data_IF_382814129634
#
_entry.id   IF_382814129634
#
_cell.length_a   1.000
_cell.length_b   1.000
_cell.length_c   1.000
_cell.angle_alpha   90.00
_cell.angle_beta   90.00
_cell.angle_gamma   90.00
#
_symmetry.space_group_name_H-M   'P 1'
#
loop_
_entity.id
_entity.type
_entity.pdbx_description
1 polymer ?
#
# COMPACT_ATOMS: atom_id res chain seq x y z
N UNK A 1 -15.78 -5.12 -11.12
CA UNK A 1 -15.29 -5.42 -9.79
C UNK A 1 -15.79 -4.03 -9.26
N UNK A 2 -16.02 -3.77 -7.93
CA UNK A 2 -16.18 -2.19 -7.05
C UNK A 2 -15.10 -1.50 -7.36
N UNK A 3 -15.21 -0.52 -8.22
CA UNK A 3 -14.38 0.50 -8.82
C UNK A 3 -13.49 1.29 -7.38
N UNK A 4 -12.30 0.67 -7.04
CA UNK A 4 -11.44 1.59 -6.76
C UNK A 4 -10.78 2.25 -7.41
N UNK A 5 -11.36 3.50 -7.40
CA UNK A 5 -11.34 4.21 -8.58
C UNK A 5 -10.10 5.20 -8.84
N UNK A 6 -9.49 4.86 -7.35
CA UNK A 6 -7.59 5.45 -7.86
C UNK A 6 -6.62 4.19 -7.57
N UNK A 7 -7.31 2.73 -7.55
CA UNK A 7 -6.75 1.70 -7.56
C UNK A 7 -5.99 1.52 -6.20
N UNK A 8 -6.15 2.05 -4.88
CA UNK A 8 -6.13 1.53 -3.75
C UNK A 8 -6.56 0.38 -3.11
N UNK A 9 -5.85 -0.73 -2.83
CA UNK A 9 -6.03 -1.93 -2.26
C UNK A 9 -7.45 -1.18 -0.58
N UNK A 10 -8.41 -2.05 -0.39
CA UNK A 10 -9.03 -2.22 0.30
C UNK A 10 -8.16 -2.05 1.56
N UNK A 11 -8.41 -1.00 2.68
CA UNK A 11 -7.42 -0.57 4.15
C UNK A 11 -8.50 -0.17 4.69
N UNK A 12 -8.44 -0.70 5.94
CA UNK A 12 -9.72 -0.84 7.25
C UNK A 12 -8.17 -0.17 8.24
N UNK A 13 -8.95 -0.14 9.20
CA UNK A 13 -8.66 0.53 10.62
C UNK A 13 -8.87 -1.04 11.46
N UNK A 14 -7.97 -1.47 12.01
CA UNK A 14 -8.26 -3.02 12.29
C UNK A 14 -7.54 -2.92 13.95
N UNK A 15 -7.46 -4.38 14.54
CA UNK A 15 -7.12 -4.10 15.89
C UNK A 15 -6.39 -5.91 15.92
N UNK A 16 -5.26 -5.76 15.96
CA UNK A 16 -4.14 -7.47 15.54
C UNK A 16 -3.70 -7.47 16.66
N UNK A 17 -3.69 -8.89 17.53
CA UNK A 17 -2.20 -9.17 18.06
C UNK A 17 -0.92 -10.29 17.47
N UNK A 18 -0.09 -9.57 17.52
CA UNK A 18 0.87 -10.37 17.12
C UNK A 18 2.58 -10.36 17.97
N UNK A 19 3.34 -11.29 17.67
CA UNK A 19 4.49 -11.35 18.44
C UNK A 19 5.53 -10.75 18.00
N UNK A 20 5.42 -10.72 16.49
CA UNK A 20 6.75 -9.86 15.89
C UNK A 20 6.16 -8.44 16.60
N UNK A 21 5.24 -8.27 16.39
CA UNK A 21 5.13 -6.38 16.87
C UNK A 21 5.83 -5.64 17.89
N UNK A 22 6.20 -4.65 17.61
CA UNK A 22 7.23 -4.28 18.82
C UNK A 22 6.40 -3.81 19.76
N UNK A 23 6.52 -3.93 21.53
CA UNK A 23 5.69 -3.57 22.19
C UNK A 23 7.15 -2.13 23.15
N UNK A 24 6.81 -1.38 23.35
CA UNK A 24 7.37 -0.34 23.54
C UNK A 24 7.90 -0.80 25.29
N UNK A 25 7.07 -1.51 26.20
CA UNK A 25 6.98 -1.62 27.55
C UNK A 25 7.36 -3.43 27.89
N UNK A 26 8.12 -3.62 26.40
CA UNK A 26 9.00 -5.07 26.72
C UNK A 26 9.91 -4.79 27.94
N UNK A 27 9.84 -5.50 28.88
CA UNK A 27 10.89 -5.72 30.11
C UNK A 27 11.57 -6.63 29.36
N UNK A 28 13.18 -6.20 28.63
CA UNK A 28 14.02 -7.25 28.17
C UNK A 28 14.68 -8.48 28.92
N UNK A 29 14.15 -8.16 30.44
CA UNK A 29 14.60 -9.37 31.24
C UNK A 29 13.15 -10.50 31.88
N UNK A 30 12.29 -9.89 31.30
CA UNK A 30 10.56 -10.76 31.08
C UNK A 30 11.12 -12.36 30.39
N UNK A 31 11.09 -13.10 31.13
CA UNK A 31 11.07 -15.06 30.67
C UNK A 31 9.78 -15.08 29.75
N UNK A 32 8.87 -14.50 29.50
CA UNK A 32 7.69 -14.26 28.92
C UNK A 32 7.25 -13.24 28.13
N UNK A 33 7.02 -13.42 26.39
CA UNK A 33 6.67 -12.21 25.69
C UNK A 33 5.71 -12.08 25.64
N UNK A 34 5.03 -10.75 25.67
CA UNK A 34 3.89 -10.26 25.85
C UNK A 34 2.90 -10.26 24.81
N UNK A 35 2.18 -10.80 24.62
CA UNK A 35 1.63 -10.32 22.77
C UNK A 35 0.57 -9.16 23.78
N UNK A 36 0.59 -7.99 22.73
CA UNK A 36 -0.61 -6.86 22.98
C UNK A 36 -1.17 -6.43 21.70
N UNK A 37 -2.51 -6.13 21.90
CA UNK A 37 -3.17 -6.07 20.52
C UNK A 37 -2.76 -4.43 19.94
N UNK A 38 -2.62 -4.46 19.09
CA UNK A 38 -2.63 -3.01 18.50
C UNK A 38 -3.17 -3.18 16.91
N UNK A 39 -3.62 -1.17 17.22
CA UNK A 39 -4.69 -0.47 16.60
C UNK A 39 -3.91 -0.02 15.14
N UNK A 40 -4.14 -0.15 14.03
CA UNK A 40 -3.69 0.27 13.02
C UNK A 40 -4.31 -0.01 11.41
N UNK A 41 -3.85 0.71 10.66
CA UNK A 41 -4.40 0.72 8.89
C UNK A 41 -3.91 -1.08 8.83
N UNK A 42 -4.72 -1.59 7.93
CA UNK A 42 -4.10 -2.80 7.69
C UNK A 42 -4.77 -2.86 5.90
N UNK A 43 -4.35 -3.02 4.85
CA UNK A 43 -4.48 -3.17 3.53
C UNK A 43 -4.14 -4.30 3.15
N UNK A 44 -4.92 -4.49 2.37
CA UNK A 44 -4.91 -5.84 1.34
C UNK A 44 -3.73 -5.86 0.31
N UNK A 45 -2.92 -7.00 0.96
CA UNK A 45 -1.71 -7.21 0.28
C UNK A 45 -2.03 -7.04 -1.82
N UNK A 46 -1.23 -5.80 -2.30
CA UNK A 46 -1.40 -5.52 -4.05
C UNK A 46 -0.52 -6.92 -4.27
N UNK A 47 -0.43 -7.96 -4.99
CA UNK A 47 0.47 -9.01 -6.10
C UNK A 47 0.60 -7.55 -7.49
N UNK A 48 2.37 -7.79 -7.44
CA UNK A 48 2.44 -6.62 -8.27
C UNK A 48 3.82 -6.88 -8.69
N UNK A 49 3.97 -6.50 -10.37
CA UNK A 49 5.87 -7.12 -11.08
C UNK A 49 6.64 -6.60 -10.40
N UNK A 50 6.33 -5.04 -10.63
CA UNK A 50 7.39 -4.41 -10.02
C UNK A 50 6.64 -2.97 -9.68
N UNK A 51 7.89 -1.30 -9.23
CA UNK A 51 7.33 -0.34 -8.95
C UNK A 51 7.51 0.47 -10.30
N UNK A 52 6.97 1.64 -10.06
CA UNK A 52 6.60 2.92 -11.30
C UNK A 52 8.13 3.06 -11.29
N UNK A 53 9.23 3.15 -10.48
CA UNK A 53 10.32 3.01 -10.77
C UNK A 53 11.08 2.23 -11.72
N UNK A 54 10.67 1.32 -11.77
CA UNK A 54 10.76 0.35 -12.95
C UNK A 54 11.22 0.44 -14.55
N UNK A 55 10.19 1.25 -14.05
CA UNK A 55 9.00 1.69 -16.04
C UNK A 55 8.63 2.81 -16.05
N UNK A 56 8.87 3.29 -17.34
CA UNK A 56 8.74 4.93 -18.48
C UNK A 56 7.28 4.85 -18.23
N UNK A 57 6.89 6.08 -17.64
CA UNK A 57 5.67 6.75 -17.71
C UNK A 57 4.50 6.67 -18.77
N UNK A 58 5.74 6.33 -20.33
CA UNK A 58 4.72 6.09 -21.79
C UNK A 58 3.98 5.17 -21.62
N UNK A 59 4.26 3.80 -20.60
CA UNK A 59 3.64 2.61 -20.29
C UNK A 59 2.62 2.78 -19.87
N UNK A 60 1.97 3.58 -19.14
CA UNK A 60 1.26 3.94 -17.71
C UNK A 60 -0.22 3.81 -18.30
N UNK A 61 -1.22 3.10 -17.89
CA UNK A 61 -2.56 3.62 -18.43
C UNK A 61 -3.08 4.88 -18.08
N UNK A 62 -3.14 6.41 -18.62
CA UNK A 62 -3.26 7.62 -18.43
C UNK A 62 -4.48 7.55 -17.44
N UNK A 63 -5.61 6.89 -17.79
CA UNK A 63 -6.74 7.01 -16.71
C UNK A 63 -6.38 6.82 -15.56
N UNK A 64 -5.73 5.56 -15.57
CA UNK A 64 -5.30 4.98 -13.98
C UNK A 64 -4.77 6.00 -13.37
N UNK A 65 -3.62 7.11 -14.03
CA UNK A 65 -2.93 7.60 -13.53
C UNK A 65 -3.35 8.91 -13.28
N UNK A 66 -4.68 9.40 -13.86
CA UNK A 66 -5.41 10.78 -13.38
C UNK A 66 -6.69 10.12 -12.00
N UNK A 67 -6.81 8.84 -12.35
CA UNK A 67 -7.52 8.29 -10.82
C UNK A 67 -6.48 8.42 -9.41
N UNK A 68 -5.40 8.36 -9.57
CA UNK A 68 -4.34 8.80 -8.42
C UNK A 68 -4.06 10.15 -8.69
N UNK A 69 -4.29 10.55 -9.46
CA UNK A 69 -3.89 12.42 -9.02
C UNK A 69 -4.90 12.82 -8.56
N UNK A 70 -6.05 12.34 -9.04
CA UNK A 70 -7.43 13.22 -8.52
C UNK A 70 -7.80 12.64 -6.79
N UNK A 71 -6.94 11.10 -6.89
CA UNK A 71 -7.20 10.99 -5.00
C UNK A 71 -6.00 11.95 -4.22
N UNK A 72 -4.79 11.66 -4.57
CA UNK A 72 -3.73 12.53 -4.17
C UNK A 72 -3.93 13.99 -3.89
N UNK A 73 -4.47 14.89 -5.22
CA UNK A 73 -4.83 16.03 -5.03
C UNK A 73 -5.72 16.25 -3.94
N UNK A 74 -7.36 15.56 -3.42
CA UNK A 74 -8.10 15.27 -2.68
C UNK A 74 -7.65 15.69 -1.23
N UNK A 75 -6.57 14.30 -1.31
CA UNK A 75 -5.96 13.75 -0.03
C UNK A 75 -4.99 14.95 0.58
N UNK A 76 -4.27 15.87 -0.34
CA UNK A 76 -3.50 16.62 0.00
C UNK A 76 -1.98 15.69 -0.06
N UNK A 77 -2.23 14.13 -0.58
CA UNK A 77 -0.65 13.71 -0.43
C UNK A 77 0.64 14.57 -0.82
N UNK A 78 1.58 14.61 0.49
CA UNK A 78 2.48 14.88 0.33
C UNK A 78 3.94 14.04 -0.10
N UNK A 79 3.54 13.26 0.14
CA UNK A 79 4.58 12.02 -0.28
C UNK A 79 4.45 11.27 -0.97
N UNK A 80 3.42 11.53 -1.92
CA UNK A 80 3.58 10.57 -3.83
C UNK A 80 5.18 10.76 -4.35
N UNK A 81 5.59 9.76 -4.03
CA UNK A 81 6.74 9.60 -5.13
C UNK A 81 6.97 8.30 -6.29
N UNK A 82 7.75 8.05 -7.08
CA UNK A 82 7.61 6.38 -7.76
C UNK A 82 7.88 5.00 -6.94
N UNK A 83 8.34 4.75 -6.05
CA UNK A 83 8.32 3.54 -4.96
C UNK A 83 6.99 3.40 -4.37
N UNK A 84 6.25 4.17 -4.13
CA UNK A 84 4.63 4.43 -3.76
C UNK A 84 3.80 4.20 -4.69
N UNK A 85 3.89 3.76 -6.32
CA UNK A 85 3.09 3.31 -7.20
C UNK A 85 3.45 1.84 -7.63
N UNK A 86 2.93 0.53 -7.72
CA UNK A 86 2.78 -0.71 -7.90
C UNK A 86 2.25 -1.04 -9.26
N UNK A 87 3.38 -1.70 -9.88
CA UNK A 87 2.84 -1.92 -11.15
C UNK A 87 2.60 -3.57 -11.38
N UNK A 88 0.79 -3.84 -12.17
CA UNK A 88 0.88 -5.36 -12.40
C UNK A 88 1.10 -5.62 -14.13
N UNK A 89 1.93 -6.05 -14.59
CA UNK A 89 2.14 -6.55 -16.24
C UNK A 89 1.06 -8.00 -16.26
N UNK A 90 0.54 -7.97 -17.80
CA UNK A 90 -0.14 -9.04 -17.92
C UNK A 90 -0.46 -8.88 -19.26
N UNK A 91 0.40 -9.73 -19.85
CA UNK A 91 0.93 -9.31 -21.67
C UNK A 91 1.78 -8.98 -22.02
N UNK A 92 2.75 -8.02 -21.60
CA UNK A 92 4.21 -7.20 -21.44
C UNK A 92 3.53 -6.10 -21.86
N UNK A 93 1.82 -5.99 -21.18
CA UNK A 93 1.42 -4.48 -20.73
C UNK A 93 1.56 -4.27 -19.71
N UNK A 94 1.29 -2.65 -18.86
CA UNK A 94 1.06 -2.63 -17.93
C UNK A 94 -0.39 -2.27 -17.82
N UNK A 95 -0.91 -3.55 -16.72
CA UNK A 95 -2.49 -3.93 -16.31
C UNK A 95 -2.83 -2.95 -15.32
N UNK A 96 -2.59 -2.36 -14.42
CA UNK A 96 -2.85 -1.54 -13.06
C UNK A 96 -1.59 -0.56 -12.81
N UNK A 97 -1.77 0.10 -12.06
CA UNK A 97 -1.02 0.77 -11.37
C UNK A 97 -2.31 1.00 -9.90
N UNK A 98 -1.24 0.83 -8.89
CA UNK A 98 -1.91 0.78 -7.38
C UNK A 98 -0.76 1.36 -6.46
N UNK A 99 -1.57 2.41 -5.81
CA UNK A 99 -0.66 3.74 -5.07
C UNK A 99 -1.24 3.06 -3.93
N UNK A 100 0.08 3.00 -3.11
CA UNK A 100 0.24 2.22 -1.80
C UNK A 100 1.28 3.60 -1.16
N UNK A 101 1.33 3.37 0.74
CA UNK A 101 1.52 4.62 1.31
C UNK A 101 0.60 5.75 1.06
#
# INVERSE_FOLDING_TARGET
SPLLRAGVCPTALVCVANSVFHIATEDRRSLFRTIKDKVGSFQLFAQHSCTSEDMGPSRFPVEQVHRIAALDIRLCNTDRHSGNILLRESGGEVSALVPID
#
